data_IF_200707388572
#
_entry.id   IF_200707388572
#
_cell.length_a   1.000
_cell.length_b   1.000
_cell.length_c   1.000
_cell.angle_alpha   90.00
_cell.angle_beta   90.00
_cell.angle_gamma   90.00
#
_symmetry.space_group_name_H-M   'P 1'
#
loop_
_entity.id
_entity.type
_entity.pdbx_description
1 polymer ?
#
# COMPACT_ATOMS: atom_id res chain seq x y z
N UNK A 1 2.21 40.34 29.75
CA UNK A 1 2.11 38.97 29.65
C UNK A 1 1.64 37.65 30.44
N UNK A 2 0.58 37.57 31.03
CA UNK A 2 0.01 36.79 31.91
C UNK A 2 -1.92 37.21 30.94
N UNK A 3 -2.27 35.76 30.43
CA UNK A 3 -3.71 35.73 30.42
C UNK A 3 -3.38 34.40 29.08
N UNK A 4 -2.68 33.07 29.29
CA UNK A 4 -3.80 31.58 28.72
C UNK A 4 -3.49 30.88 30.01
N UNK A 5 -3.31 31.10 31.47
CA UNK A 5 -3.54 29.55 32.33
C UNK A 5 -5.24 30.25 33.10
N UNK A 6 -6.11 29.67 32.70
CA UNK A 6 -7.42 29.39 33.36
C UNK A 6 -8.96 29.11 32.22
N UNK A 7 -8.95 27.74 31.88
CA UNK A 7 -9.88 27.17 31.29
C UNK A 7 -9.85 25.69 30.96
N UNK A 8 -9.13 24.92 32.14
CA UNK A 8 -8.95 23.13 31.80
C UNK A 8 -9.45 22.56 33.00
N UNK A 9 -9.73 22.92 34.02
CA UNK A 9 -9.69 23.01 35.61
C UNK A 9 -10.99 22.80 35.97
N UNK A 10 -11.92 22.74 35.09
CA UNK A 10 -13.72 22.90 35.74
C UNK A 10 -14.47 21.96 35.30
N UNK A 11 -13.86 21.15 34.38
CA UNK A 11 -14.91 19.92 34.03
C UNK A 11 -14.57 18.58 34.26
N UNK A 12 -13.67 18.41 35.45
CA UNK A 12 -13.25 17.06 36.36
C UNK A 12 -13.78 16.96 37.74
N UNK A 13 -14.87 18.09 38.30
CA UNK A 13 -14.57 18.09 39.39
C UNK A 13 -16.00 17.18 40.39
N UNK A 14 -16.65 16.82 39.49
CA UNK A 14 -18.25 16.81 39.45
C UNK A 14 -19.04 15.21 39.10
N UNK A 15 -18.07 14.58 39.07
CA UNK A 15 -18.71 12.85 39.15
C UNK A 15 -17.84 11.78 39.55
N UNK A 16 -17.65 12.12 40.82
CA UNK A 16 -18.00 10.32 41.55
C UNK A 16 -19.04 9.37 41.21
N UNK A 17 -18.76 9.29 39.81
CA UNK A 17 -19.31 7.96 39.63
C UNK A 17 -18.58 6.38 39.12
N UNK A 18 -18.28 5.91 40.20
CA UNK A 18 -18.01 4.53 40.05
C UNK A 18 -18.62 3.66 38.63
N UNK A 19 -18.55 4.00 37.43
CA UNK A 19 -18.45 3.81 36.48
C UNK A 19 -17.16 3.54 36.02
N UNK A 20 -16.48 1.96 36.32
CA UNK A 20 -15.37 1.29 36.22
C UNK A 20 -14.67 1.78 34.89
N UNK A 21 -13.66 2.20 34.72
CA UNK A 21 -12.16 2.70 34.05
C UNK A 21 -12.64 1.89 33.12
N UNK A 22 -12.78 0.36 33.17
CA UNK A 22 -13.35 -0.50 31.68
C UNK A 22 -13.82 -0.31 31.02
N UNK A 23 -15.16 0.36 31.20
CA UNK A 23 -16.54 0.97 30.89
C UNK A 23 -16.33 2.38 29.79
N UNK A 24 -15.37 3.14 30.18
CA UNK A 24 -14.76 4.25 29.43
C UNK A 24 -13.86 3.83 28.27
N UNK A 25 -12.99 2.86 28.71
CA UNK A 25 -12.09 2.25 27.75
C UNK A 25 -13.08 1.97 26.58
N UNK A 26 -13.85 0.50 27.11
CA UNK A 26 -14.35 0.04 25.74
C UNK A 26 -15.41 1.20 25.30
N UNK A 27 -15.77 2.30 25.50
CA UNK A 27 -16.47 3.22 24.83
C UNK A 27 -15.33 3.73 23.95
N UNK A 28 -14.33 4.35 24.59
CA UNK A 28 -13.32 5.22 23.77
C UNK A 28 -12.88 4.39 22.37
N UNK A 29 -12.47 2.99 22.77
CA UNK A 29 -12.02 2.02 21.65
C UNK A 29 -13.08 1.37 21.43
N UNK A 30 -14.18 1.47 21.24
CA UNK A 30 -15.38 1.43 20.44
C UNK A 30 -15.36 2.23 19.34
N UNK A 31 -15.68 3.63 19.93
CA UNK A 31 -15.65 4.75 18.89
C UNK A 31 -14.47 5.01 17.98
N UNK A 32 -13.20 4.75 18.57
CA UNK A 32 -12.29 4.33 17.94
C UNK A 32 -11.88 3.66 16.58
N UNK A 33 -12.36 2.71 17.01
CA UNK A 33 -12.81 1.44 15.95
C UNK A 33 -13.53 1.38 14.89
N UNK A 34 -14.63 2.44 15.49
CA UNK A 34 -15.74 2.79 14.54
C UNK A 34 -14.88 3.62 13.13
N UNK A 35 -14.02 4.79 14.04
CA UNK A 35 -13.27 5.91 12.97
C UNK A 35 -12.97 5.40 12.28
N UNK A 36 -11.47 4.08 12.26
CA UNK A 36 -10.84 3.53 11.46
C UNK A 36 -11.77 3.30 10.41
N UNK A 37 -12.66 2.08 11.18
CA UNK A 37 -13.66 1.67 9.84
C UNK A 37 -14.35 2.86 8.63
N UNK A 38 -14.43 3.94 9.73
CA UNK A 38 -14.91 5.36 8.61
C UNK A 38 -14.42 5.65 7.84
N UNK A 39 -12.51 5.76 8.33
CA UNK A 39 -11.78 6.01 7.11
C UNK A 39 -11.04 5.18 6.39
N UNK A 40 -11.58 3.70 6.58
CA UNK A 40 -11.39 2.85 5.79
C UNK A 40 -12.39 2.67 4.25
N UNK A 41 -13.64 2.85 4.76
CA UNK A 41 -14.61 3.29 4.06
C UNK A 41 -14.48 4.72 2.87
N UNK A 42 -13.85 5.53 3.93
CA UNK A 42 -13.65 6.71 2.57
C UNK A 42 -12.81 6.33 1.90
N UNK A 43 -11.60 5.60 2.09
CA UNK A 43 -10.29 5.18 1.32
C UNK A 43 -11.28 4.60 0.36
N UNK A 44 -11.66 3.37 0.47
CA UNK A 44 -12.55 2.46 -0.77
C UNK A 44 -13.24 3.61 -1.54
N UNK A 45 -14.53 4.36 -1.10
CA UNK A 45 -15.22 5.00 -1.82
C UNK A 45 -14.19 6.00 -2.98
N UNK A 46 -13.46 6.37 -2.45
CA UNK A 46 -12.29 7.35 -3.55
C UNK A 46 -11.35 6.74 -4.07
N UNK A 47 -10.84 5.47 -4.19
CA UNK A 47 -10.21 4.47 -5.19
C UNK A 47 -11.32 4.09 -6.08
N UNK A 48 -13.01 4.07 -5.93
CA UNK A 48 -13.90 3.39 -6.54
C UNK A 48 -13.76 4.09 -7.78
N UNK A 49 -13.69 5.50 -7.29
CA UNK A 49 -13.45 6.66 -8.79
C UNK A 49 -12.28 7.42 -9.24
N UNK A 50 -11.12 6.24 -8.94
CA UNK A 50 -9.73 6.64 -9.49
C UNK A 50 -9.88 5.98 -11.20
N UNK A 51 -9.27 7.14 -11.69
CA UNK A 51 -9.45 6.94 -13.16
C UNK A 51 -8.13 6.34 -13.63
N UNK A 52 -6.99 5.53 -12.59
CA UNK A 52 -5.86 5.30 -13.38
C UNK A 52 -6.35 3.88 -13.14
N UNK A 53 -6.04 3.02 -14.49
CA UNK A 53 -6.65 1.73 -14.35
C UNK A 53 -5.74 0.97 -14.05
N UNK A 54 -4.67 1.21 -13.39
CA UNK A 54 -3.52 -0.34 -12.69
C UNK A 54 -3.54 0.39 -11.49
N UNK A 55 -3.86 1.59 -10.83
CA UNK A 55 -4.03 1.84 -9.81
C UNK A 55 -5.74 2.62 -8.84
N UNK A 56 -6.00 0.80 -9.11
CA UNK A 56 -7.72 1.28 -9.36
C UNK A 56 -8.05 0.95 -8.03
N UNK A 57 -9.34 0.13 -7.53
CA UNK A 57 -10.06 0.17 -6.64
C UNK A 57 -9.77 -1.77 -5.82
N UNK A 58 -9.14 -2.74 -7.41
CA UNK A 58 -9.52 -3.76 -6.87
C UNK A 58 -7.57 -3.95 -6.83
N UNK A 59 -7.02 -3.59 -7.44
CA UNK A 59 -5.54 -3.12 -6.85
C UNK A 59 -5.10 -2.62 -4.78
N UNK A 60 -5.92 -2.14 -4.53
CA UNK A 60 -6.03 -1.38 -3.08
C UNK A 60 -6.44 -2.79 -2.60
N UNK A 61 -7.29 -3.37 -2.83
CA UNK A 61 -8.66 -3.96 -1.87
C UNK A 61 -7.03 -5.62 -2.25
N UNK A 62 -6.82 -6.18 -2.89
CA UNK A 62 -5.98 -6.86 -3.09
C UNK A 62 -4.61 -6.23 -1.98
N UNK A 63 -3.75 -5.31 -2.43
CA UNK A 63 -3.14 -4.71 -1.38
C UNK A 63 -3.41 -5.44 0.19
N UNK A 64 -4.56 -4.95 0.71
CA UNK A 64 -5.18 -4.84 1.97
C UNK A 64 -5.42 -6.22 2.49
N UNK A 65 -5.79 -7.56 1.27
CA UNK A 65 -6.08 -8.73 1.45
C UNK A 65 -4.72 -9.31 1.62
N UNK A 66 -3.63 -9.06 1.07
CA UNK A 66 -2.22 -9.64 1.02
C UNK A 66 -1.62 -9.13 2.35
N UNK A 67 -1.84 -7.85 2.77
CA UNK A 67 -1.43 -7.34 4.18
C UNK A 67 -1.60 -7.92 5.63
N UNK A 68 -3.24 -8.31 4.89
CA UNK A 68 -3.88 -9.17 6.40
C UNK A 68 -3.64 -10.63 6.17
N UNK A 69 -2.91 -11.11 4.97
CA UNK A 69 -2.74 -12.52 5.27
C UNK A 69 -1.01 -12.34 6.07
N UNK A 70 -0.39 -11.51 5.26
CA UNK A 70 0.97 -11.79 6.22
C UNK A 70 1.08 -11.01 7.68
N UNK A 71 0.07 -10.38 7.96
CA UNK A 71 -0.13 -10.21 9.25
C UNK A 71 -0.17 -11.17 10.63
N UNK A 72 -1.08 -12.52 9.77
CA UNK A 72 -1.77 -13.50 10.18
C UNK A 72 -0.81 -14.34 10.63
N UNK A 73 0.40 -14.39 9.97
CA UNK A 73 1.36 -15.11 10.16
C UNK A 73 2.59 -14.55 11.40
N UNK A 74 2.78 -13.23 10.87
CA UNK A 74 3.58 -12.46 11.44
C UNK A 74 3.06 -12.08 13.22
N UNK A 75 3.85 -12.90 13.93
CA UNK A 75 2.83 -13.03 15.66
C UNK A 75 3.45 -11.86 16.61
N UNK A 76 4.46 -10.89 15.64
CA UNK A 76 5.29 -10.28 16.86
C UNK A 76 4.61 -8.52 16.70
N UNK A 77 3.02 -8.28 16.02
CA UNK A 77 2.72 -7.10 15.63
C UNK A 77 1.21 -6.98 16.86
N UNK A 78 1.14 -6.12 17.88
CA UNK A 78 0.36 -5.37 18.33
C UNK A 78 -1.17 -5.40 17.72
N UNK A 79 -2.10 -5.33 18.38
CA UNK A 79 -3.53 -4.95 17.49
C UNK A 79 -3.32 -3.38 16.82
N UNK A 80 -2.89 -2.37 17.58
CA UNK A 80 -3.11 -0.85 16.97
C UNK A 80 -2.25 -0.96 16.20
N UNK A 81 -0.99 -1.63 16.24
CA UNK A 81 0.03 -2.12 14.80
C UNK A 81 -0.97 -1.93 13.52
N UNK A 82 -1.47 -3.71 13.36
CA UNK A 82 -2.15 -4.10 12.59
C UNK A 82 -3.28 -3.42 12.13
N UNK A 83 -4.14 -2.73 13.10
CA UNK A 83 -4.79 -1.60 12.55
C UNK A 83 -4.08 0.04 11.70
N UNK A 84 -2.83 -0.19 12.00
CA UNK A 84 -2.40 0.79 11.68
C UNK A 84 -1.53 0.25 10.14
N UNK A 85 -1.29 -0.28 9.97
CA UNK A 85 -0.24 -1.20 8.69
C UNK A 85 -2.33 -1.36 7.66
N UNK A 86 -3.12 -1.75 8.07
CA UNK A 86 -4.65 -2.27 7.16
C UNK A 86 -4.77 -0.96 7.16
N UNK A 87 -4.64 -0.11 7.82
CA UNK A 87 -4.91 1.96 7.12
C UNK A 87 -4.41 1.99 6.22
N UNK A 88 -3.01 1.94 6.59
CA UNK A 88 -1.73 2.16 5.22
C UNK A 88 -1.95 1.43 4.41
N UNK A 89 -2.32 0.70 3.96
CA UNK A 89 -2.39 -0.35 3.22
C UNK A 89 -3.96 0.23 2.07
N UNK A 90 -4.98 1.07 2.80
CA UNK A 90 -5.91 1.34 2.16
C UNK A 90 -6.19 2.63 1.43
N UNK A 91 -4.86 3.77 2.35
CA UNK A 91 -4.67 4.79 2.07
C UNK A 91 -3.46 5.02 0.68
N UNK A 92 -2.16 4.08 1.16
CA UNK A 92 -1.10 4.63 -0.18
C UNK A 92 -1.20 4.77 -1.18
N UNK A 93 -2.11 4.78 -1.76
CA UNK A 93 -2.86 5.09 -3.40
C UNK A 93 -3.62 5.74 -3.28
N UNK A 94 -4.01 6.64 -2.89
CA UNK A 94 -5.29 7.78 -2.27
C UNK A 94 -4.72 8.61 -3.38
N UNK A 95 -3.78 9.54 -3.21
CA UNK A 95 -2.95 10.52 -3.79
C UNK A 95 -3.22 10.05 -5.59
N UNK A 96 -3.10 9.53 -5.72
CA UNK A 96 -3.51 8.94 -7.20
C UNK A 96 -5.04 9.18 -7.91
N UNK A 97 -5.74 9.18 -6.75
CA UNK A 97 -7.19 9.82 -6.63
C UNK A 97 -7.50 11.70 -7.56
N UNK A 98 -6.18 11.98 -6.72
CA UNK A 98 -6.40 13.47 -6.42
C UNK A 98 -4.94 14.14 -8.49
N UNK A 99 -4.16 13.78 -8.23
CA UNK A 99 -3.19 13.76 -9.30
C UNK A 99 -4.21 13.29 -10.65
N UNK A 100 -4.61 12.16 -10.62
CA UNK A 100 -5.65 11.71 -12.08
C UNK A 100 -4.93 11.23 -12.83
N UNK A 101 -3.23 11.02 -13.22
CA UNK A 101 -2.16 11.30 -13.90
C UNK A 101 -1.94 9.40 -14.68
N UNK A 102 -1.62 10.12 -15.78
CA UNK A 102 -0.93 8.67 -16.76
C UNK A 102 0.27 8.23 -16.28
N UNK A 103 0.63 6.98 -16.57
CA UNK A 103 1.34 6.24 -15.93
C UNK A 103 3.32 6.68 -15.96
N UNK A 104 2.97 7.51 -16.18
CA UNK A 104 5.01 7.60 -17.38
C UNK A 104 6.03 8.46 -16.10
N UNK A 105 5.61 9.48 -15.13
CA UNK A 105 6.28 10.31 -14.14
C UNK A 105 6.91 9.63 -13.08
N UNK A 106 7.76 9.46 -12.79
CA UNK A 106 8.73 8.41 -11.87
C UNK A 106 8.44 9.28 -10.42
N UNK A 107 8.79 10.52 -10.82
CA UNK A 107 8.63 12.21 -9.72
C UNK A 107 7.17 11.71 -9.12
N UNK A 108 6.06 11.13 -9.96
CA UNK A 108 4.33 11.34 -9.04
C UNK A 108 4.59 10.43 -8.07
N UNK A 109 5.46 9.03 -8.29
CA UNK A 109 5.14 8.13 -7.42
C UNK A 109 5.51 8.74 -5.72
N UNK A 110 6.23 9.78 -5.85
CA UNK A 110 6.80 10.42 -4.82
C UNK A 110 5.81 11.37 -4.09
N UNK A 111 5.10 12.22 -5.02
CA UNK A 111 4.38 13.42 -4.54
C UNK A 111 3.27 12.58 -4.21
N UNK A 112 2.57 11.41 -5.07
CA UNK A 112 1.33 10.62 -4.59
C UNK A 112 1.41 9.82 -3.36
N UNK A 113 2.41 9.23 -3.04
CA UNK A 113 2.69 8.95 -1.38
C UNK A 113 2.61 10.02 -0.65
N UNK A 114 3.19 11.13 -0.54
CA UNK A 114 2.93 12.34 0.27
C UNK A 114 1.22 12.50 0.20
N UNK A 115 1.05 12.63 -1.04
CA UNK A 115 -0.35 13.43 -0.76
C UNK A 115 -1.43 12.02 -0.24
N UNK A 116 -0.98 11.05 -0.53
CA UNK A 116 -1.91 9.72 0.33
C UNK A 116 -1.52 10.04 1.58
N UNK A 117 -0.61 10.55 2.13
CA UNK A 117 -0.30 10.43 3.67
C UNK A 117 -0.54 11.86 4.71
N UNK A 118 -0.73 12.86 3.57
CA UNK A 118 -1.31 14.45 3.62
C UNK A 118 -2.95 13.89 3.59
N UNK A 119 -3.26 13.49 2.95
CA UNK A 119 -4.84 13.09 2.71
C UNK A 119 -5.24 12.35 3.99
N UNK A 120 -4.79 11.36 4.64
CA UNK A 120 -5.02 10.56 5.53
C UNK A 120 -5.20 11.35 6.81
N UNK A 121 -3.93 12.12 6.95
CA UNK A 121 -3.53 13.29 8.12
C UNK A 121 -5.32 14.10 8.03
N UNK A 122 -5.41 14.86 7.10
CA UNK A 122 -6.77 16.02 7.00
C UNK A 122 -7.74 14.84 7.19
N UNK A 123 -8.27 14.00 6.51
CA UNK A 123 -9.58 13.38 7.19
C UNK A 123 -9.53 12.65 8.25
N UNK A 124 -8.36 12.57 9.01
CA UNK A 124 -8.20 12.26 10.32
C UNK A 124 -8.76 13.24 11.67
N UNK A 125 -8.21 14.30 11.13
CA UNK A 125 -8.43 15.60 11.57
C UNK A 125 -10.02 16.09 11.54
N UNK A 126 -10.15 16.05 10.39
CA UNK A 126 -11.94 16.20 9.82
C UNK A 126 -12.93 15.43 10.87
N UNK A 127 -12.53 14.19 11.30
CA UNK A 127 -13.47 13.16 12.19
C UNK A 127 -13.09 12.85 13.02
N UNK A 128 -11.93 13.91 13.45
CA UNK A 128 -11.52 13.95 15.21
C UNK A 128 -11.14 12.65 15.33
N UNK A 129 -10.14 11.78 14.47
CA UNK A 129 -9.52 10.64 15.17
C UNK A 129 -7.83 10.90 14.78
N UNK A 130 -7.39 10.97 16.36
CA UNK A 130 -5.96 11.01 16.51
C UNK A 130 -5.58 10.06 17.40
N UNK A 131 -4.46 9.64 17.42
CA UNK A 131 -3.54 8.31 18.02
C UNK A 131 -2.57 7.79 17.36
N UNK A 132 -2.15 6.73 18.03
CA UNK A 132 -1.19 5.97 17.28
C UNK A 132 -1.09 5.27 16.09
N UNK A 133 -2.88 5.08 15.92
CA UNK A 133 -3.03 4.00 14.60
C UNK A 133 -2.82 5.20 13.32
N UNK A 134 -3.40 5.98 13.35
CA UNK A 134 -3.26 7.42 12.41
C UNK A 134 -2.14 7.63 12.53
N UNK A 135 -1.06 7.78 13.07
CA UNK A 135 -0.21 8.36 13.39
C UNK A 135 0.96 7.81 12.91
N UNK A 136 0.84 5.91 13.26
CA UNK A 136 1.74 5.19 12.52
C UNK A 136 1.30 5.22 11.16
N UNK A 137 -0.04 5.13 10.77
CA UNK A 137 -0.14 4.66 9.09
C UNK A 137 0.59 5.85 8.30
N UNK A 138 0.30 7.21 9.05
CA UNK A 138 0.75 8.24 7.96
C UNK A 138 2.02 8.04 7.90
N UNK A 139 2.60 8.19 8.81
CA UNK A 139 4.36 7.54 8.66
C UNK A 139 4.38 6.21 7.53
N UNK A 140 4.21 5.59 7.84
CA UNK A 140 4.31 4.18 6.80
C UNK A 140 4.10 5.00 5.26
N UNK A 141 2.64 5.45 5.28
CA UNK A 141 2.79 5.60 4.14
C UNK A 141 3.63 7.28 3.27
N UNK A 142 4.13 7.79 4.25
CA UNK A 142 5.31 8.86 3.82
C UNK A 142 6.33 8.00 3.64
N UNK A 143 6.57 6.88 4.40
CA UNK A 143 8.08 6.10 3.81
C UNK A 143 8.01 5.02 2.80
N UNK A 144 6.74 4.61 2.29
CA UNK A 144 6.63 3.97 1.47
C UNK A 144 7.43 4.24 -0.01
N UNK A 145 7.30 5.32 -0.61
CA UNK A 145 8.23 5.54 -1.75
C UNK A 145 9.65 5.39 -2.24
N UNK A 146 9.78 5.15 -3.16
CA UNK A 146 10.69 4.78 -3.51
C UNK A 146 11.79 5.44 -3.56
N UNK A 147 13.37 5.70 -3.96
CA UNK A 147 14.20 6.48 -3.13
C UNK A 147 14.06 7.30 -2.15
N UNK A 148 13.60 8.41 -1.69
CA UNK A 148 13.63 9.54 -0.69
C UNK A 148 13.34 8.88 0.40
N UNK A 149 12.39 7.64 0.58
CA UNK A 149 11.95 6.62 1.56
C UNK A 149 13.10 6.27 2.19
N UNK A 150 14.30 5.92 1.52
CA UNK A 150 15.52 5.59 2.28
C UNK A 150 15.70 6.64 3.26
N UNK A 151 15.97 7.61 3.09
CA UNK A 151 16.33 8.76 4.22
C UNK A 151 15.26 8.96 5.34
N UNK A 152 14.04 9.19 4.80
CA UNK A 152 12.71 9.46 5.71
C UNK A 152 12.61 8.07 6.58
N UNK A 153 12.66 6.98 5.95
CA UNK A 153 12.28 5.67 7.07
C UNK A 153 13.36 5.46 8.11
N UNK A 154 15.01 6.42 7.68
CA UNK A 154 15.96 6.21 8.72
C UNK A 154 15.17 7.19 9.97
N UNK A 155 14.90 8.34 9.61
CA UNK A 155 14.55 9.41 10.38
C UNK A 155 13.14 9.05 11.13
N UNK A 156 12.27 9.16 10.37
CA UNK A 156 10.81 8.57 11.08
C UNK A 156 10.41 7.30 11.04
N UNK A 157 10.99 6.18 11.28
CA UNK A 157 10.23 4.83 11.62
C UNK A 157 11.20 4.54 12.78
N UNK A 158 11.10 4.50 13.78
CA UNK A 158 12.09 3.12 14.43
C UNK A 158 12.03 1.54 13.79
N UNK A 159 12.96 0.62 14.64
CA UNK A 159 12.82 -0.62 13.82
C UNK A 159 11.45 -1.69 13.53
N UNK A 160 10.61 -1.45 14.55
CA UNK A 160 9.29 -1.80 15.00
C UNK A 160 8.33 -1.22 13.89
N UNK A 161 8.29 -0.27 13.28
CA UNK A 161 7.79 0.59 12.42
C UNK A 161 8.08 0.08 10.82
N UNK A 162 9.30 0.25 11.32
CA UNK A 162 9.97 -0.24 9.68
C UNK A 162 9.82 -2.10 9.41
N UNK A 163 9.82 -2.75 9.98
CA UNK A 163 9.02 -3.95 10.17
C UNK A 163 7.38 -3.92 9.53
N UNK A 164 6.45 -2.99 9.89
CA UNK A 164 5.61 -2.50 9.12
C UNK A 164 5.08 -2.46 7.96
N UNK A 165 6.53 -1.06 7.37
CA UNK A 165 6.49 -0.72 6.11
C UNK A 165 6.80 -2.29 5.16
N UNK A 166 7.94 -2.73 5.51
CA UNK A 166 8.58 -4.05 4.71
C UNK A 166 7.00 -4.55 4.80
N UNK A 167 5.93 -4.76 5.44
CA UNK A 167 4.99 -5.68 4.80
C UNK A 167 4.29 -5.10 3.62
N UNK A 168 3.75 -3.71 4.31
CA UNK A 168 3.30 -3.44 3.36
C UNK A 168 3.80 -3.02 1.67
N UNK A 169 4.90 -2.96 1.64
CA UNK A 169 6.27 -3.10 0.59
C UNK A 169 6.07 -4.80 -0.71
N UNK A 170 5.82 -5.80 0.48
CA UNK A 170 5.62 -6.90 0.56
C UNK A 170 4.53 -7.28 0.08
N UNK A 171 3.36 -6.30 0.13
CA UNK A 171 1.74 -6.48 0.00
C UNK A 171 1.85 -6.10 -1.74
N UNK A 172 2.20 -4.79 -1.32
CA UNK A 172 2.08 -4.00 -2.32
C UNK A 172 3.02 -4.50 -3.77
N UNK A 173 4.11 -5.16 -3.09
CA UNK A 173 5.20 -5.81 -4.32
C UNK A 173 4.44 -7.63 -5.12
N UNK A 174 3.79 -7.67 -3.99
CA UNK A 174 2.83 -9.55 -4.59
C UNK A 174 2.07 -8.83 -5.46
N UNK A 175 1.39 -8.09 -5.79
CA UNK A 175 0.08 -7.31 -6.40
C UNK A 175 0.81 -7.44 -7.82
N UNK A 176 1.62 -7.29 -8.09
CA UNK A 176 2.89 -6.97 -9.29
C UNK A 176 2.69 -8.21 -10.26
N UNK A 177 2.77 -9.09 -9.22
CA UNK A 177 2.62 -10.42 -9.72
C UNK A 177 1.19 -10.91 -9.88
N UNK A 178 0.14 -10.17 -10.00
CA UNK A 178 -1.06 -10.80 -10.03
C UNK A 178 -1.31 -11.05 -11.21
N UNK A 179 -1.84 -11.79 -11.85
CA UNK A 179 -2.37 -12.30 -13.28
C UNK A 179 -3.41 -11.03 -13.97
N UNK A 180 -4.72 -11.00 -13.12
CA UNK A 180 -5.63 -10.35 -13.47
C UNK A 180 -5.31 -8.72 -13.65
N UNK A 181 -4.39 -8.23 -12.71
CA UNK A 181 -3.76 -7.31 -12.79
C UNK A 181 -2.67 -7.10 -14.67
N UNK A 182 -2.08 -7.86 -14.33
CA UNK A 182 -0.69 -7.62 -15.64
C UNK A 182 -1.66 -8.57 -16.98
N UNK A 183 -2.96 -8.95 -17.21
CA UNK A 183 -3.87 -8.74 -17.86
C UNK A 183 -4.69 -7.41 -18.43
N UNK A 184 -4.69 -6.78 -17.28
CA UNK A 184 -5.37 -5.16 -17.62
C UNK A 184 -4.93 -4.67 -17.89
N UNK A 185 -3.14 -4.30 -18.08
CA UNK A 185 -2.49 -3.52 -18.07
C UNK A 185 -1.55 -4.00 -19.84
N UNK A 186 -1.48 -5.66 -20.10
CA UNK A 186 -1.39 -5.75 -21.27
C UNK A 186 -2.83 -5.52 -22.44
N UNK A 187 -3.72 -5.33 -21.51
CA UNK A 187 -4.95 -5.09 -22.54
C UNK A 187 -5.15 -3.70 -23.13
N UNK A 188 -4.70 -2.70 -21.85
CA UNK A 188 -4.25 -1.39 -22.16
C UNK A 188 -2.86 -1.44 -23.34
N UNK A 189 -2.14 -1.53 -23.29
CA UNK A 189 -0.74 -1.93 -24.00
C UNK A 189 -1.14 -1.97 -25.25
N UNK A 190 -2.51 -2.89 -25.82
CA UNK A 190 -2.52 -3.20 -26.97
C UNK A 190 -3.33 -1.73 -27.57
N UNK A 191 -4.03 -1.16 -26.57
CA UNK A 191 -4.81 -0.18 -27.82
C UNK A 191 -4.11 1.47 -27.64
N UNK A 192 -2.86 1.58 -26.81
CA UNK A 192 -2.20 2.94 -27.04
C UNK A 192 -0.30 2.62 -26.80
N UNK A 193 0.70 3.31 -27.64
CA UNK A 193 1.85 3.34 -27.04
C UNK A 193 2.36 3.43 -26.24
N UNK A 194 1.73 4.61 -25.58
CA UNK A 194 2.17 5.49 -24.19
C UNK A 194 1.63 4.47 -22.82
N UNK A 195 1.10 2.99 -23.31
CA UNK A 195 0.59 1.51 -22.49
C UNK A 195 1.52 0.68 -23.07
N UNK A 196 2.21 0.87 -24.03
CA UNK A 196 3.18 -0.14 -24.44
C UNK A 196 4.39 0.62 -23.72
N UNK A 197 4.60 1.12 -23.78
CA UNK A 197 5.76 1.96 -23.10
C UNK A 197 5.75 1.80 -21.55
N UNK A 198 5.04 1.82 -21.21
CA UNK A 198 4.00 1.70 -19.60
C UNK A 198 4.46 0.02 -19.27
N UNK A 199 4.04 -0.43 -19.79
CA UNK A 199 3.90 -1.80 -19.60
C UNK A 199 5.51 -2.73 -20.04
N UNK A 200 6.25 -2.41 -21.12
CA UNK A 200 7.18 -2.62 -21.43
C UNK A 200 8.39 -2.21 -20.16
N UNK A 201 8.27 -1.14 -19.69
CA UNK A 201 8.89 0.01 -18.65
C UNK A 201 8.85 -0.89 -17.10
N UNK A 202 7.41 -1.42 -17.50
CA UNK A 202 7.00 -2.22 -15.76
C UNK A 202 7.89 -3.63 -15.93
N UNK A 203 7.50 -4.38 -16.84
CA UNK A 203 7.91 -5.73 -16.74
C UNK A 203 9.51 -5.46 -16.50
N UNK A 204 10.56 -4.60 -17.23
CA UNK A 204 11.85 -4.47 -17.56
C UNK A 204 12.41 -4.29 -16.13
N UNK A 205 11.50 -3.24 -15.31
CA UNK A 205 11.92 -2.30 -14.28
C UNK A 205 11.75 -3.58 -12.88
N UNK A 206 10.78 -4.41 -12.98
CA UNK A 206 9.96 -5.36 -11.89
C UNK A 206 10.88 -6.30 -12.00
N UNK A 207 10.82 -6.88 -12.83
CA UNK A 207 11.31 -8.49 -13.31
C UNK A 207 12.36 -7.95 -14.05
N UNK A 208 13.64 -7.10 -14.56
CA UNK A 208 14.90 -7.05 -14.94
C UNK A 208 15.78 -6.66 -13.73
N UNK A 209 15.33 -5.14 -13.44
CA UNK A 209 15.85 -4.22 -12.53
C UNK A 209 16.03 -4.78 -11.01
N UNK A 210 15.03 -4.47 -10.59
CA UNK A 210 14.23 -4.46 -9.13
C UNK A 210 14.37 -5.84 -8.29
N UNK A 211 14.67 -6.95 -9.15
CA UNK A 211 14.15 -8.40 -8.75
C UNK A 211 13.84 -8.56 -7.58
N UNK A 212 12.45 -8.55 -7.68
CA UNK A 212 11.28 -8.48 -6.68
C UNK A 212 11.95 -8.94 -5.30
N UNK A 213 12.07 -8.73 -4.34
CA UNK A 213 12.52 -9.14 -2.83
C UNK A 213 11.35 -8.68 -1.85
N UNK A 214 11.16 -9.89 -1.47
CA UNK A 214 10.20 -9.94 0.28
C UNK A 214 11.15 -10.09 1.38
N UNK A 215 10.65 -9.51 2.19
CA UNK A 215 11.21 -9.39 3.39
C UNK A 215 10.68 -10.56 4.14
N UNK A 216 9.37 -10.90 4.11
CA UNK A 216 8.83 -11.52 4.94
C UNK A 216 8.84 -13.02 4.40
N UNK A 217 8.71 -14.04 5.52
CA UNK A 217 8.34 -15.31 4.31
C UNK A 217 7.33 -15.84 4.08
N UNK A 218 6.09 -15.61 4.75
CA UNK A 218 4.51 -15.56 3.96
C UNK A 218 4.70 -14.55 2.56
N UNK A 219 5.19 -13.77 2.44
CA UNK A 219 5.28 -12.85 1.64
C UNK A 219 6.15 -13.57 0.31
N UNK A 220 7.25 -14.35 0.88
CA UNK A 220 7.99 -15.28 -0.52
C UNK A 220 7.28 -16.31 -0.61
N UNK A 221 6.34 -17.01 0.37
CA UNK A 221 5.89 -17.93 -0.17
C UNK A 221 4.38 -18.04 -1.24
N UNK A 222 4.00 -16.68 -1.12
CA UNK A 222 2.70 -16.36 -1.91
C UNK A 222 3.30 -15.56 -2.98
N UNK A 223 4.48 -14.93 -3.05
CA UNK A 223 5.17 -14.38 -4.32
C UNK A 223 5.41 -15.24 -5.26
N UNK A 224 6.00 -17.07 -4.47
CA UNK A 224 6.31 -17.81 -5.27
C UNK A 224 5.46 -18.49 -6.12
N UNK A 225 4.11 -18.60 -5.64
CA UNK A 225 3.12 -18.76 -6.22
C UNK A 225 2.46 -17.93 -7.13
N UNK A 226 2.40 -16.87 -7.24
CA UNK A 226 2.07 -15.57 -8.45
C UNK A 226 3.30 -15.75 -9.42
N UNK A 227 4.28 -16.23 -9.01
CA UNK A 227 5.41 -16.08 -10.23
C UNK A 227 5.27 -16.83 -11.17
N UNK A 228 4.61 -18.62 -10.43
CA UNK A 228 4.58 -19.54 -11.54
C UNK A 228 3.36 -18.79 -11.66
N UNK A 229 2.47 -18.36 -11.77
CA UNK A 229 0.81 -18.24 -12.24
C UNK A 229 1.46 -17.62 -13.42
N UNK A 230 1.65 -15.98 -13.35
CA UNK A 230 2.36 -15.02 -13.64
C UNK A 230 3.19 -15.61 -15.09
N UNK A 231 4.40 -16.19 -14.68
CA UNK A 231 5.35 -17.32 -15.53
C UNK A 231 4.33 -17.78 -16.78
N UNK A 232 3.75 -18.91 -16.24
CA UNK A 232 2.84 -19.19 -16.93
C UNK A 232 1.72 -18.92 -18.08
N UNK A 233 1.25 -17.43 -17.49
CA UNK A 233 0.68 -16.37 -18.50
C UNK A 233 1.31 -15.53 -19.42
N UNK A 234 2.39 -15.55 -18.76
CA UNK A 234 3.84 -14.50 -19.63
C UNK A 234 3.91 -15.48 -20.80
N UNK A 235 3.89 -16.56 -20.64
CA UNK A 235 4.33 -18.22 -22.10
C UNK A 235 3.51 -18.28 -22.79
N UNK A 236 2.14 -17.78 -22.29
CA UNK A 236 0.75 -18.83 -23.02
C UNK A 236 0.55 -17.67 -23.98
N UNK A 237 -0.65 -17.38 -24.93
CA UNK A 237 -1.36 -17.24 -26.05
C UNK A 237 -0.21 -15.57 -25.80
N UNK A 238 -0.12 -14.91 -25.10
CA UNK A 238 0.50 -13.66 -24.91
C UNK A 238 1.98 -13.39 -25.51
N UNK A 239 2.93 -14.96 -25.78
CA UNK A 239 4.20 -14.90 -26.26
C UNK A 239 4.20 -14.07 -27.72
N UNK A 240 3.31 -14.64 -28.83
CA UNK A 240 3.61 -14.11 -29.61
C UNK A 240 3.60 -12.35 -29.75
N UNK A 241 2.47 -11.92 -29.28
CA UNK A 241 2.00 -10.54 -28.89
C UNK A 241 3.82 -9.98 -28.10
N UNK A 242 4.27 -10.53 -27.55
CA UNK A 242 6.02 -9.74 -26.65
C UNK A 242 6.43 -9.89 -28.04
N UNK A 243 6.48 -11.29 -28.21
CA UNK A 243 7.47 -10.89 -28.99
C UNK A 243 7.49 -10.30 -30.54
N UNK A 244 6.32 -9.99 -31.05
CA UNK A 244 5.88 -9.26 -31.87
C UNK A 244 6.21 -7.64 -31.43
N UNK A 245 6.07 -6.90 -30.35
CA UNK A 245 5.63 -5.37 -29.73
C UNK A 245 7.29 -5.22 -28.91
N UNK A 246 7.62 -6.27 -28.52
CA UNK A 246 9.25 -5.85 -27.72
C UNK A 246 10.54 -6.36 -28.11
N UNK A 247 10.24 -7.46 -29.52
CA UNK A 247 11.31 -7.91 -29.64
C UNK A 247 11.48 -9.36 -29.06
N UNK A 248 12.38 -10.38 -29.82
CA UNK A 248 12.41 -12.15 -28.92
C UNK A 248 13.33 -11.73 -28.08
N UNK A 249 14.21 -10.60 -28.23
CA UNK A 249 15.18 -10.74 -27.10
C UNK A 249 14.58 -10.52 -26.08
N UNK A 250 13.79 -9.43 -25.84
CA UNK A 250 13.00 -8.85 -24.57
C UNK A 250 12.47 -9.74 -24.28
N UNK A 251 11.79 -10.65 -24.56
CA UNK A 251 10.62 -11.63 -24.45
C UNK A 251 11.11 -12.69 -23.59
N UNK A 252 12.21 -13.43 -24.47
CA UNK A 252 12.78 -14.07 -23.94
C UNK A 252 14.24 -14.29 -22.66
N UNK A 253 14.50 -12.79 -22.44
CA UNK A 253 15.22 -12.39 -21.46
C UNK A 253 14.33 -12.26 -20.44
N UNK A 254 13.25 -11.88 -20.13
CA UNK A 254 11.94 -11.57 -18.85
C UNK A 254 11.83 -13.14 -18.69
N UNK A 255 11.19 -13.64 -19.52
CA UNK A 255 10.85 -15.35 -19.37
C UNK A 255 11.90 -15.96 -18.48
N UNK A 256 13.25 -15.64 -18.81
CA UNK A 256 14.28 -16.53 -17.87
C UNK A 256 14.41 -15.76 -16.86
N UNK A 257 14.28 -14.48 -16.32
CA UNK A 257 14.11 -13.60 -14.95
C UNK A 257 12.71 -13.70 -14.56
N UNK A 258 12.19 -14.11 -14.69
CA UNK A 258 10.65 -14.75 -14.06
C UNK A 258 10.99 -16.12 -13.52
N UNK A 259 11.52 -17.15 -14.38
CA UNK A 259 12.31 -18.44 -14.12
C UNK A 259 13.25 -18.47 -12.98
N UNK A 260 14.21 -17.45 -13.08
CA UNK A 260 14.59 -17.31 -11.89
C UNK A 260 14.28 -16.58 -10.72
N UNK A 261 13.12 -15.66 -10.65
CA UNK A 261 12.31 -15.19 -9.45
C UNK A 261 11.81 -16.36 -8.95
N UNK A 262 11.35 -17.31 -9.65
CA UNK A 262 10.14 -17.72 -9.15
C UNK A 262 10.83 -19.19 -8.58
N UNK A 263 12.47 -19.39 -9.18
CA UNK A 263 13.48 -20.77 -8.42
C UNK A 263 13.97 -19.74 -6.90
N UNK A 264 14.03 -18.42 -7.05
CA UNK A 264 14.53 -17.64 -5.34
C UNK A 264 13.83 -17.81 -4.59
N UNK A 265 12.44 -17.10 -4.92
CA UNK A 265 11.23 -17.40 -3.83
C UNK A 265 10.95 -18.44 -2.67
#
# INVERSE_FOLDING_TARGET
>A
MHLFRLRCASIFDGLKLGLHKNTYFAIIYSTMKNKVKLLKNIAAGRMKTSKDPVHDFDHVKRVVEYTEEIISTYGCFNKQQKQALILAAWWHDIGRTITNKKPFFIATFFIDDILSALSLWFFSIKHGLFGSVVGISTRIIFCHSFGAGAVLTKLLLTDKSRKLLNVLRDADQLDLLNKERAKKFYELSEKSRIYQWGYKTFIWWYVHHLQLQFYTPKAKSIGKELASKFLKWFESEQKNFHKVIFGERFTNRSQMQLMKLKNRL
#
